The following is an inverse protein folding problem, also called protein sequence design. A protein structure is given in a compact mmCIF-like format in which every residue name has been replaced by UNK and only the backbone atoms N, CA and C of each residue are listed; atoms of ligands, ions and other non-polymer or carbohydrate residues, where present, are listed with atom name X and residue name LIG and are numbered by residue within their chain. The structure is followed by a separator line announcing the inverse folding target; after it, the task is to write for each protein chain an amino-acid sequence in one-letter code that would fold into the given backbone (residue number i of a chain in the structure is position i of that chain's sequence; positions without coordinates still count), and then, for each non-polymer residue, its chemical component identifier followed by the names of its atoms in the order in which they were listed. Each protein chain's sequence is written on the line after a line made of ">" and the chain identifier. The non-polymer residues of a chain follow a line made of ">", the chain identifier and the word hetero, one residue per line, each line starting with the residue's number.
data_IF_369203537056
#
_entry.id   IF_369203537056
#
_cell.length_a   1.000
_cell.length_b   1.000
_cell.length_c   1.000
_cell.angle_alpha   90.00
_cell.angle_beta   90.00
_cell.angle_gamma   90.00
#
_symmetry.space_group_name_H-M   'P 1'
#
loop_
_entity.id
_entity.type
_entity.pdbx_description
1 polymer ?
#
# COMPACT_ATOMS: atom_id res chain seq x y z
N UNK A 1 0.59 -0.11 4.56
CA UNK A 1 0.73 -0.37 2.88
C UNK A 1 0.17 1.40 2.43
N UNK A 2 0.29 1.98 1.61
CA UNK A 2 -0.57 3.07 0.80
C UNK A 2 -0.97 2.66 0.30
N UNK A 3 -2.37 3.92 -0.13
CA UNK A 3 -3.69 3.48 -0.64
C UNK A 3 -3.89 4.83 -1.63
N UNK A 4 -3.94 4.99 -3.02
CA UNK A 4 -4.19 6.30 -3.65
C UNK A 4 -5.76 6.72 -3.63
N UNK A 5 -5.64 8.23 -3.17
CA UNK A 5 -7.23 8.27 -3.13
C UNK A 5 -7.18 9.27 -4.31
N UNK A 6 -6.88 9.53 -5.38
CA UNK A 6 -7.21 10.86 -6.04
C UNK A 6 -6.27 11.97 -5.81
N UNK A 7 -6.20 12.84 -6.75
CA UNK A 7 -5.45 13.67 -6.82
C UNK A 7 -4.32 14.24 -6.35
N UNK A 8 -3.12 13.60 -5.85
CA UNK A 8 -1.87 13.19 -5.77
C UNK A 8 -1.94 12.65 -3.68
N UNK A 9 -3.02 12.19 -3.64
CA UNK A 9 -3.27 11.74 -1.98
C UNK A 9 -3.06 10.61 -1.82
N UNK A 10 -2.42 10.27 -0.85
CA UNK A 10 -2.24 8.57 -0.02
C UNK A 10 -2.55 8.37 1.01
N UNK A 11 -3.17 7.36 1.63
CA UNK A 11 -3.53 7.14 3.09
C UNK A 11 -2.61 6.04 3.09
N UNK A 12 -1.93 6.16 4.74
CA UNK A 12 -1.40 5.47 5.09
C UNK A 12 -2.31 3.97 5.79
N UNK A 13 -2.36 2.98 4.76
CA UNK A 13 -3.33 1.79 5.90
C UNK A 13 -2.60 1.10 6.22
N UNK A 14 -3.30 0.30 7.53
CA UNK A 14 -2.68 -0.93 8.01
C UNK A 14 -3.38 -1.83 7.34
N UNK A 15 -2.48 -3.14 7.31
CA UNK A 15 -2.50 -4.39 6.48
C UNK A 15 -2.51 -5.45 7.45
N UNK A 16 -3.11 -6.73 7.21
CA UNK A 16 -2.87 -7.82 7.75
C UNK A 16 -2.10 -8.34 6.56
N UNK A 17 -1.44 -9.11 6.85
CA UNK A 17 -0.40 -9.71 5.83
C UNK A 17 -0.28 -11.35 5.95
N UNK A 18 -0.09 -11.92 5.19
CA UNK A 18 -0.65 -13.64 5.21
C UNK A 18 1.03 -14.15 4.71
N UNK A 19 0.92 -15.41 4.05
CA UNK A 19 1.85 -15.78 3.36
C UNK A 19 2.50 -15.14 2.25
N UNK A 20 4.12 -15.15 2.83
CA UNK A 20 4.78 -14.45 2.10
C UNK A 20 5.87 -15.18 0.95
N UNK A 21 6.20 -15.55 -0.04
CA UNK A 21 7.40 -15.28 -0.85
C UNK A 21 8.38 -14.90 -1.82
N UNK A 22 9.10 -14.97 -2.69
CA UNK A 22 10.01 -14.34 -2.69
C UNK A 22 9.91 -13.05 -3.36
N UNK A 23 8.57 -13.08 -4.19
CA UNK A 23 8.18 -11.84 -4.94
C UNK A 23 6.75 -11.18 -4.49
N UNK A 24 6.15 -11.87 -3.74
CA UNK A 24 4.32 -11.77 -3.62
C UNK A 24 4.44 -11.96 -1.93
N UNK A 25 3.29 -11.33 -1.57
CA UNK A 25 3.00 -11.53 -0.16
C UNK A 25 1.23 -11.39 -0.29
N UNK A 26 0.84 -12.05 0.70
CA UNK A 26 -0.60 -12.26 0.85
C UNK A 26 -1.24 -11.41 2.02
N UNK A 27 -2.10 -10.04 0.97
CA UNK A 27 -3.29 -9.52 1.94
C UNK A 27 -4.21 -9.94 2.26
N UNK A 28 -4.08 -10.49 3.97
CA UNK A 28 -5.65 -11.13 4.46
C UNK A 28 -7.00 -9.71 4.70
N UNK A 29 -6.01 -8.94 4.96
CA UNK A 29 -7.10 -7.98 5.58
C UNK A 29 -6.29 -6.16 5.05
N UNK A 30 -7.52 -5.28 5.06
CA UNK A 30 -7.02 -3.59 5.38
C UNK A 30 -7.07 -3.13 3.63
N UNK A 31 -7.93 -3.95 2.45
CA UNK A 31 -7.50 -3.58 1.71
C UNK A 31 -9.24 -4.11 0.87
N UNK A 32 -9.63 -3.34 -0.20
CA UNK A 32 -11.00 -3.50 -0.53
C UNK A 32 -10.43 -3.42 -2.54
N UNK A 33 -11.02 -4.52 -3.02
CA UNK A 33 -11.04 -4.70 -4.55
C UNK A 33 -11.28 -3.39 -5.23
N UNK A 34 -10.44 -2.98 -6.08
CA UNK A 34 -10.35 -2.00 -6.91
C UNK A 34 -9.63 -0.58 -6.21
N UNK A 35 -9.11 -1.18 -5.28
CA UNK A 35 -8.03 0.09 -4.46
C UNK A 35 -6.36 -0.20 -5.24
N UNK A 36 -6.24 0.73 -5.43
CA UNK A 36 -4.63 1.38 -6.09
C UNK A 36 -3.62 1.60 -5.16
N UNK A 37 -2.26 0.57 -4.74
CA UNK A 37 -1.78 0.55 -3.91
C UNK A 37 -0.37 1.01 -4.58
N UNK A 38 0.54 1.44 -3.66
CA UNK A 38 1.50 2.21 -3.98
C UNK A 38 3.02 0.46 -3.70
N UNK A 39 3.34 0.13 -4.84
CA UNK A 39 4.48 -1.19 -4.89
C UNK A 39 6.17 -0.39 -4.58
N UNK A 40 6.26 0.55 -4.81
CA UNK A 40 7.27 1.36 -5.34
C UNK A 40 7.37 2.66 -4.89
N UNK A 41 8.74 3.16 -4.76
CA UNK A 41 8.59 4.51 -4.78
C UNK A 41 8.33 5.39 -3.44
N UNK A 42 7.75 3.97 -2.19
CA UNK A 42 7.74 4.59 -0.65
C UNK A 42 8.61 5.68 0.30
N UNK A 43 9.70 5.80 -0.83
CA UNK A 43 10.58 6.66 0.24
C UNK A 43 10.36 7.77 -0.19
N UNK A 44 9.88 8.17 -1.54
CA UNK A 44 9.72 9.54 -1.74
C UNK A 44 8.63 10.28 -1.09
N UNK A 45 7.59 9.41 -0.49
CA UNK A 45 6.63 9.95 0.08
C UNK A 45 6.76 10.39 0.78
N UNK A 46 7.51 9.67 2.00
CA UNK A 46 8.00 10.51 3.13
C UNK A 46 9.32 11.02 3.25
N UNK A 47 9.71 12.30 2.05
CA UNK A 47 10.39 12.92 2.28
C UNK A 47 9.44 14.10 1.95
N UNK A 48 8.45 14.27 1.91
CA UNK A 48 6.99 16.06 1.90
C UNK A 48 6.44 15.94 2.74
N UNK A 49 7.79 17.04 3.93
CA UNK A 49 6.93 17.56 5.65
C UNK A 49 6.81 18.71 5.21
#
# INVERSE_FOLDING_TARGET
>A
MFVYKGGEQFEKRVVTLGAQNKTDVEVLSGLNLGERVVIEGLYQLKAKK
#
